data_IF_444113178600
#
_entry.id   IF_444113178600
#
_cell.length_a   1.000
_cell.length_b   1.000
_cell.length_c   1.000
_cell.angle_alpha   90.00
_cell.angle_beta   90.00
_cell.angle_gamma   90.00
#
_symmetry.space_group_name_H-M   'P 1'
#
loop_
_entity.id
_entity.type
_entity.pdbx_description
1 polymer ?
#
# COMPACT_ATOMS: atom_id res chain seq x y z
N UNK A 1 -18.88 -1.02 4.78
CA UNK A 1 -17.47 -1.11 5.38
C UNK A 1 -16.42 -0.60 5.04
N UNK A 2 -15.76 0.31 6.23
CA UNK A 2 -15.02 1.23 5.76
C UNK A 2 -13.37 0.14 5.87
N UNK A 3 -12.78 0.29 5.10
CA UNK A 3 -11.45 -0.42 5.05
C UNK A 3 -10.22 0.31 5.50
N UNK A 4 -10.05 0.14 7.21
CA UNK A 4 -9.06 0.50 7.46
C UNK A 4 -7.70 0.07 6.86
N UNK A 5 -6.47 1.24 6.97
CA UNK A 5 -5.37 0.64 6.11
C UNK A 5 -5.10 -0.78 6.68
N UNK A 6 -5.48 -1.17 8.07
CA UNK A 6 -5.18 -2.68 8.64
C UNK A 6 -5.69 -3.46 7.28
N UNK A 7 -6.86 -3.08 7.27
CA UNK A 7 -7.67 -4.41 5.89
C UNK A 7 -6.77 -4.15 4.67
N UNK A 8 -6.47 -3.04 3.83
CA UNK A 8 -5.65 -2.76 2.70
C UNK A 8 -4.46 -3.73 3.18
N UNK A 9 -3.56 -3.55 4.42
CA UNK A 9 -2.46 -4.38 4.57
C UNK A 9 -2.38 -5.85 4.10
N UNK A 10 -3.41 -5.95 4.94
CA UNK A 10 -3.52 -7.83 5.09
C UNK A 10 -4.14 -8.03 3.40
N UNK A 11 -4.90 -7.22 2.73
CA UNK A 11 -4.50 -7.73 1.32
C UNK A 11 -3.60 -7.20 0.72
N UNK A 12 -2.72 -6.57 0.54
CA UNK A 12 -0.90 -6.14 0.14
C UNK A 12 -0.43 -7.53 0.49
N UNK A 13 0.00 -7.56 1.53
CA UNK A 13 0.45 -8.97 2.22
C UNK A 13 0.08 -10.52 1.22
N UNK A 14 -1.15 -10.31 1.10
CA UNK A 14 -1.78 -11.53 0.40
C UNK A 14 -1.46 -11.95 -1.34
N UNK A 15 -1.48 -10.56 -1.66
CA UNK A 15 -1.01 -10.27 -2.80
C UNK A 15 0.90 -10.31 -3.34
N UNK A 16 1.04 -9.52 -2.58
CA UNK A 16 2.89 -9.52 -2.67
C UNK A 16 3.23 -10.53 -1.43
N UNK A 17 3.94 -11.28 -1.54
CA UNK A 17 4.54 -11.90 -0.84
C UNK A 17 6.31 -10.95 -0.02
N UNK A 18 6.64 -10.66 -1.19
CA UNK A 18 7.89 -9.94 -0.81
C UNK A 18 7.61 -8.82 0.21
N UNK A 19 6.43 -8.16 0.45
CA UNK A 19 6.22 -7.05 1.74
C UNK A 19 6.15 -7.14 2.81
N UNK A 20 7.03 -6.51 3.42
CA UNK A 20 6.84 -6.91 4.78
C UNK A 20 5.74 -6.18 5.88
N UNK A 21 5.79 -6.05 7.37
CA UNK A 21 4.89 -5.14 7.95
C UNK A 21 5.18 -3.49 7.92
N UNK A 22 6.84 -3.54 7.76
CA UNK A 22 7.60 -2.23 7.79
C UNK A 22 7.46 -1.62 6.33
N UNK A 23 7.27 -2.36 5.57
CA UNK A 23 7.02 -1.58 3.72
C UNK A 23 5.35 -1.50 3.72
N UNK A 24 5.04 -1.64 4.95
CA UNK A 24 3.31 -1.08 4.86
C UNK A 24 2.73 -0.84 6.29
N UNK A 25 3.78 0.26 6.97
CA UNK A 25 3.74 1.05 7.83
C UNK A 25 3.41 2.63 7.49
N UNK A 26 2.54 2.64 7.63
CA UNK A 26 1.92 4.20 7.22
C UNK A 26 1.46 4.76 8.10
N UNK A 27 1.57 6.56 8.32
CA UNK A 27 0.83 7.15 9.18
C UNK A 27 0.59 8.80 8.00
N UNK A 28 -0.57 9.08 8.71
CA UNK A 28 -1.24 10.33 8.19
C UNK A 28 -0.40 11.36 7.38
N UNK A 29 -0.32 11.81 6.26
CA UNK A 29 0.48 12.30 5.54
C UNK A 29 2.30 11.99 5.29
N UNK A 30 2.23 10.64 5.47
CA UNK A 30 2.93 9.83 4.51
C UNK A 30 2.76 9.34 3.50
N UNK A 31 2.01 9.53 2.62
CA UNK A 31 1.62 8.75 1.40
C UNK A 31 2.81 8.41 0.63
N UNK A 32 3.78 9.35 0.27
CA UNK A 32 4.58 9.78 -0.67
C UNK A 32 5.61 8.67 -0.35
N UNK A 33 6.04 8.68 1.01
CA UNK A 33 7.07 8.07 1.33
C UNK A 33 6.38 6.27 0.96
N UNK A 34 4.71 5.71 1.55
CA UNK A 34 4.15 4.58 1.24
C UNK A 34 4.42 4.40 -0.21
N UNK A 35 3.89 5.17 -1.21
CA UNK A 35 3.81 4.86 -2.56
C UNK A 35 5.83 4.44 -3.18
N UNK A 36 6.29 5.32 -2.48
CA UNK A 36 7.45 5.05 -3.08
C UNK A 36 8.19 3.70 -2.17
N UNK A 37 8.01 3.67 -1.58
CA UNK A 37 8.26 1.99 -1.10
C UNK A 37 7.82 1.04 -1.38
N UNK A 38 6.09 1.29 -2.15
CA UNK A 38 5.43 0.17 -2.82
C UNK A 38 5.99 0.30 -4.03
N UNK A 39 6.61 0.88 -4.67
CA UNK A 39 6.86 0.82 -5.66
C UNK A 39 8.81 0.11 -6.09
N UNK A 40 9.25 0.69 -5.07
CA UNK A 40 10.95 -0.57 -5.01
C UNK A 40 10.60 -1.38 -4.39
N UNK A 41 9.49 -1.96 -4.17
CA UNK A 41 9.04 -3.02 -3.71
C UNK A 41 8.72 -4.25 -4.43
N UNK A 42 7.78 -3.51 -5.11
CA UNK A 42 6.53 -4.33 -6.13
C UNK A 42 7.00 -4.67 -7.73
N UNK A 43 7.85 -3.62 -7.75
CA UNK A 43 8.34 -3.45 -9.18
C UNK A 43 7.48 -2.61 -10.10
N UNK A 44 6.64 -1.86 -9.72
CA UNK A 44 5.46 -1.08 -10.39
C UNK A 44 6.07 0.23 -10.36
N UNK A 45 5.26 0.67 -11.30
CA UNK A 45 5.25 2.17 -11.46
C UNK A 45 4.41 3.24 -10.49
N UNK A 46 4.29 4.00 -10.22
CA UNK A 46 3.62 5.02 -9.40
C UNK A 46 1.84 4.59 -9.49
N UNK A 47 1.77 5.19 -10.75
CA UNK A 47 0.33 5.14 -11.21
C UNK A 47 -0.10 3.65 -11.20
N UNK A 48 0.72 2.70 -11.06
CA UNK A 48 -0.19 1.41 -10.51
C UNK A 48 -0.12 1.49 -9.29
N UNK A 49 0.90 1.79 -8.64
CA UNK A 49 0.64 1.37 -7.30
C UNK A 49 -0.65 2.07 -6.60
N UNK A 50 -0.91 3.60 -7.01
CA UNK A 50 -1.92 4.45 -6.49
C UNK A 50 -3.15 3.90 -7.24
N UNK A 51 -2.89 3.42 -8.70
CA UNK A 51 -4.11 2.44 -9.14
C UNK A 51 -5.04 1.59 -7.95
N UNK A 52 -4.26 0.81 -7.87
CA UNK A 52 -3.83 -0.58 -6.70
C UNK A 52 -4.71 -0.55 -5.56
N UNK A 53 -4.26 0.80 -4.63
CA UNK A 53 -4.47 1.56 -3.55
C UNK A 53 -5.58 1.75 -3.75
N UNK A 54 -6.29 2.60 -4.80
CA UNK A 54 -7.67 2.91 -5.18
C UNK A 54 -8.41 1.85 -5.25
N UNK A 55 -7.86 0.64 -5.81
CA UNK A 55 -8.76 -0.06 -5.95
C UNK A 55 -9.48 -0.72 -4.89
N UNK A 56 -8.35 -0.81 -3.92
CA UNK A 56 -8.46 -1.56 -2.69
C UNK A 56 -9.10 -0.09 -1.82
N UNK A 57 -9.86 0.77 -2.41
CA UNK A 57 -10.19 2.00 -1.34
C UNK A 57 -9.56 2.23 -0.04
N UNK A 58 -8.86 2.59 0.04
CA UNK A 58 -7.90 3.36 0.68
C UNK A 58 -8.34 4.57 0.89
N UNK A 59 -8.58 4.88 2.66
CA UNK A 59 -8.41 6.22 3.24
C UNK A 59 -7.16 6.43 3.55
N UNK A 60 -6.17 7.82 3.02
CA UNK A 60 -5.19 8.42 3.78
C UNK A 60 -5.34 9.34 5.07
#
# INVERSE_FOLDING_TARGET
MHGSWDDVKRQLRQNYGELTEEDLTYEKGQEHELLDRLQARIGKTRDEIQRMLSDLNVKW
#
